data_IF_037820358328
#
_entry.id   IF_037820358328
#
_cell.length_a   1.000
_cell.length_b   1.000
_cell.length_c   1.000
_cell.angle_alpha   90.00
_cell.angle_beta   90.00
_cell.angle_gamma   90.00
#
_symmetry.space_group_name_H-M   'P 1'
#
loop_
_entity.id
_entity.type
_entity.pdbx_description
1 polymer ?
#
# COMPACT_ATOMS: atom_id res chain seq x y z
N UNK A 1 19.21 -6.80 32.41
CA UNK A 1 17.82 -6.49 30.95
C UNK A 1 18.17 -5.37 30.90
N UNK A 2 18.76 -4.57 29.99
CA UNK A 2 19.24 -3.22 29.98
C UNK A 2 18.02 -2.31 29.50
N UNK A 3 17.75 -0.85 30.65
CA UNK A 3 16.69 -0.49 30.48
C UNK A 3 16.81 0.25 29.38
N UNK A 4 15.93 0.42 28.11
CA UNK A 4 15.71 1.30 27.24
C UNK A 4 15.01 2.38 27.94
N UNK A 5 15.50 3.17 29.24
CA UNK A 5 15.13 4.51 29.93
C UNK A 5 16.47 5.61 29.35
N UNK A 6 15.09 6.45 28.61
CA UNK A 6 16.27 7.95 27.65
C UNK A 6 15.83 7.61 26.25
N UNK A 7 15.68 6.75 25.77
CA UNK A 7 15.65 6.24 24.26
C UNK A 7 14.03 7.64 23.81
N UNK A 8 12.99 7.88 24.68
CA UNK A 8 12.27 9.05 24.21
C UNK A 8 12.65 10.02 23.94
N UNK A 9 13.98 10.44 24.85
CA UNK A 9 15.04 11.64 24.71
C UNK A 9 15.84 12.02 23.37
N UNK A 10 15.58 10.87 23.08
CA UNK A 10 16.95 10.24 21.59
C UNK A 10 15.81 10.31 20.20
N UNK A 11 14.45 9.58 20.52
CA UNK A 11 13.69 9.56 19.45
C UNK A 11 12.20 10.35 19.47
N UNK A 12 12.65 11.86 19.33
CA UNK A 12 11.52 12.83 20.03
C UNK A 12 10.27 12.36 18.43
N UNK A 13 10.41 11.96 17.56
CA UNK A 13 9.37 11.69 16.45
C UNK A 13 9.04 10.53 16.92
N UNK A 14 9.18 9.42 17.76
CA UNK A 14 8.32 8.25 18.17
C UNK A 14 9.07 7.13 16.82
N UNK A 15 9.75 7.11 16.12
CA UNK A 15 10.37 6.38 15.06
C UNK A 15 10.65 4.84 16.43
N UNK A 16 11.09 4.05 16.75
CA UNK A 16 11.39 2.99 17.30
C UNK A 16 9.79 2.61 17.96
N UNK A 17 9.25 3.72 18.24
CA UNK A 17 7.65 2.97 18.81
C UNK A 17 7.14 2.50 17.16
N UNK A 18 7.13 3.01 16.23
CA UNK A 18 6.09 3.27 15.08
C UNK A 18 6.82 1.69 14.64
N UNK A 19 8.35 1.55 14.50
CA UNK A 19 8.65 -0.22 14.25
C UNK A 19 8.44 -0.76 15.05
N UNK A 20 8.10 -0.80 16.55
CA UNK A 20 8.08 -1.61 17.44
C UNK A 20 6.23 -2.36 16.99
N UNK A 21 5.42 -1.35 16.68
CA UNK A 21 4.31 -1.83 16.19
C UNK A 21 4.20 -2.40 15.12
N UNK A 22 5.02 -2.08 14.36
CA UNK A 22 4.68 -2.68 12.66
C UNK A 22 4.42 -4.00 12.60
N UNK A 23 4.63 -5.01 13.97
CA UNK A 23 4.14 -6.18 13.80
C UNK A 23 2.60 -6.82 14.24
N UNK A 24 1.98 -5.62 14.97
CA UNK A 24 0.47 -5.52 15.49
C UNK A 24 0.02 -4.73 13.66
N UNK A 25 0.78 -4.18 13.53
CA UNK A 25 0.00 -3.60 12.38
C UNK A 25 -0.29 -4.49 10.97
N UNK A 26 0.77 -5.44 10.75
CA UNK A 26 0.56 -6.29 10.15
C UNK A 26 -0.63 -7.65 10.42
N UNK A 27 -0.74 -7.38 11.44
CA UNK A 27 -1.76 -8.53 12.51
C UNK A 27 -2.93 -8.07 11.99
N UNK A 28 -3.56 -6.43 11.55
CA UNK A 28 -4.68 -5.86 11.51
C UNK A 28 -5.02 -6.29 10.50
N UNK A 29 -6.38 -7.01 10.86
CA UNK A 29 -6.97 -7.64 9.65
C UNK A 29 -7.86 -6.50 8.33
N UNK A 30 -7.59 -5.73 7.92
CA UNK A 30 -8.42 -5.04 7.19
C UNK A 30 -9.51 -5.43 6.31
N UNK A 31 -9.79 -7.13 6.01
CA UNK A 31 -10.63 -7.97 6.21
C UNK A 31 -12.12 -7.64 6.71
N UNK A 32 -11.88 -7.44 8.50
CA UNK A 32 -13.13 -6.74 9.06
C UNK A 32 -13.70 -5.78 9.27
N UNK A 33 -12.65 -4.70 8.36
CA UNK A 33 -13.97 -3.80 8.10
C UNK A 33 -14.15 -3.29 6.89
N UNK A 34 -14.16 -4.46 5.97
CA UNK A 34 -14.73 -4.61 4.91
C UNK A 34 -16.15 -5.28 4.80
N UNK A 35 -17.35 -4.37 4.41
CA UNK A 35 -18.64 -4.15 4.58
C UNK A 35 -19.42 -5.55 3.91
N UNK A 36 -18.32 -5.95 2.69
CA UNK A 36 -18.57 -7.04 1.95
C UNK A 36 -17.60 -7.96 0.99
N UNK A 37 -17.38 -9.06 0.89
CA UNK A 37 -16.42 -9.62 0.27
C UNK A 37 -16.21 -8.92 -1.78
N UNK A 38 -15.09 -8.71 -1.81
CA UNK A 38 -14.78 -8.17 -3.25
C UNK A 38 -14.92 -9.39 -4.14
N UNK A 39 -15.76 -9.63 -5.31
CA UNK A 39 -16.01 -10.51 -5.76
C UNK A 39 -14.81 -10.27 -7.40
N UNK A 40 -14.96 -11.13 -8.28
CA UNK A 40 -14.18 -11.18 -9.76
C UNK A 40 -15.46 -10.11 -10.49
N UNK A 41 -16.44 -10.44 -10.33
CA UNK A 41 -17.46 -9.16 -11.27
C UNK A 41 -16.91 -8.07 -10.96
N UNK A 42 -16.60 -7.29 -9.73
CA UNK A 42 -16.88 -5.96 -9.49
C UNK A 42 -14.85 -5.75 -10.37
N UNK A 43 -13.78 -6.76 -10.59
CA UNK A 43 -13.20 -6.18 -11.60
C UNK A 43 -13.29 -6.62 -13.21
N UNK A 44 -14.63 -6.55 -13.76
CA UNK A 44 -15.25 -6.73 -15.03
C UNK A 44 -15.08 -5.68 -15.51
N UNK A 45 -14.38 -5.36 -16.80
CA UNK A 45 -14.43 -3.82 -17.52
C UNK A 45 -12.67 -3.00 -17.21
N UNK A 46 -11.90 -3.70 -16.18
CA UNK A 46 -10.73 -2.81 -15.97
C UNK A 46 -10.21 -3.55 -16.67
N UNK A 47 -9.29 -2.46 -17.40
CA UNK A 47 -8.23 -2.69 -18.49
C UNK A 47 -6.93 -2.15 -17.87
N UNK A 48 -6.66 -1.74 -16.94
CA UNK A 48 -5.46 -1.05 -16.39
C UNK A 48 -5.80 -0.69 -14.80
N UNK A 49 -4.05 -0.78 -13.87
CA UNK A 49 -4.60 -0.48 -12.63
C UNK A 49 -3.26 0.73 -12.44
N UNK A 50 -3.35 1.84 -11.94
CA UNK A 50 -2.50 2.36 -11.37
C UNK A 50 -2.81 3.34 -9.66
N UNK A 51 -1.94 2.64 -8.95
CA UNK A 51 -1.58 3.20 -7.74
C UNK A 51 -0.71 4.50 -7.77
N UNK A 52 -1.30 5.47 -7.36
CA UNK A 52 -0.85 6.80 -7.10
C UNK A 52 -0.45 7.36 -5.58
N UNK A 53 0.68 7.55 -5.29
CA UNK A 53 1.94 7.59 -3.98
C UNK A 53 2.78 8.45 -4.38
N UNK A 54 3.06 8.66 -2.72
CA UNK A 54 4.33 9.98 -2.99
C UNK A 54 5.14 8.89 -1.73
N UNK A 55 6.64 9.04 -1.77
CA UNK A 55 7.47 7.96 -0.65
C UNK A 55 6.74 6.64 -0.26
N UNK A 56 6.96 6.87 1.16
CA UNK A 56 6.41 5.95 2.04
C UNK A 56 4.83 4.78 1.33
N UNK A 57 4.42 5.83 0.96
CA UNK A 57 2.79 4.96 0.44
C UNK A 57 2.41 4.65 -0.45
N UNK A 58 4.02 4.57 -1.36
CA UNK A 58 4.17 4.00 -2.54
C UNK A 58 4.85 2.46 -2.31
N UNK A 59 5.49 2.35 -1.54
CA UNK A 59 6.03 1.07 -0.93
C UNK A 59 5.59 0.27 -0.85
N UNK A 60 4.58 -0.36 -0.26
CA UNK A 60 3.63 -1.43 -0.72
C UNK A 60 2.97 -2.09 -1.90
N UNK A 61 2.85 -0.63 -2.86
CA UNK A 61 2.62 -0.70 -4.39
C UNK A 61 3.83 -1.34 -5.07
N UNK A 62 4.61 -0.77 -4.34
CA UNK A 62 6.07 -1.05 -5.52
C UNK A 62 6.52 -3.12 -5.21
N UNK A 63 6.14 -3.57 -4.10
CA UNK A 63 6.17 -4.65 -3.72
C UNK A 63 5.15 -5.45 -4.64
N UNK A 64 3.81 -4.62 -4.34
CA UNK A 64 3.41 -5.49 -5.03
C UNK A 64 3.39 -5.78 -6.42
N UNK A 65 3.74 -4.75 -7.41
CA UNK A 65 3.71 -4.67 -8.60
C UNK A 65 4.98 -5.58 -8.97
N UNK A 66 5.92 -5.73 -8.36
CA UNK A 66 7.27 -6.25 -8.44
C UNK A 66 6.92 -8.21 -8.11
N UNK A 67 6.34 -8.42 -6.87
CA UNK A 67 6.13 -9.46 -6.48
C UNK A 67 4.81 -10.41 -7.47
N UNK A 68 3.65 -9.43 -7.67
CA UNK A 68 2.83 -9.84 -8.38
C UNK A 68 2.57 -9.82 -10.13
N UNK A 69 3.60 -9.70 -10.16
CA UNK A 69 3.99 -9.09 -11.49
C UNK A 69 3.46 -9.88 -12.90
N UNK A 70 4.22 -11.45 -12.46
CA UNK A 70 3.68 -12.58 -13.51
C UNK A 70 2.31 -13.13 -12.91
N UNK A 71 1.50 -12.85 -12.22
CA UNK A 71 0.18 -13.08 -11.88
C UNK A 71 -0.63 -12.07 -12.25
N UNK A 72 -0.50 -10.90 -12.27
CA UNK A 72 -1.76 -9.34 -12.55
C UNK A 72 -2.10 -9.83 -13.69
N UNK A 73 -3.46 -9.50 -14.29
CA UNK A 73 -4.25 -9.90 -15.44
C UNK A 73 -4.62 -8.71 -16.71
N UNK A 74 -3.58 -7.50 -15.57
CA UNK A 74 -3.63 -6.24 -16.35
C UNK A 74 -2.52 -5.49 -16.18
N UNK A 75 -1.92 -4.36 -17.11
CA UNK A 75 -1.11 -3.63 -16.64
C UNK A 75 -1.19 -2.83 -15.08
N UNK A 76 0.02 -2.88 -14.21
CA UNK A 76 -0.23 -2.30 -12.96
C UNK A 76 0.80 -1.36 -13.01
N UNK A 77 0.49 0.09 -12.75
CA UNK A 77 1.74 1.05 -13.11
C UNK A 77 1.60 1.55 -11.43
N UNK A 78 2.52 2.59 -11.31
CA UNK A 78 2.48 3.11 -10.13
C UNK A 78 3.15 4.44 -10.27
N UNK A 79 2.45 5.75 -9.61
CA UNK A 79 2.49 7.02 -10.18
C UNK A 79 2.89 7.67 -8.75
N UNK A 80 3.92 8.45 -8.89
CA UNK A 80 4.40 9.01 -8.18
C UNK A 80 4.68 10.60 -7.69
N UNK A 81 3.67 11.06 -9.50
CA UNK A 81 3.87 12.31 -9.45
C UNK A 81 2.76 12.86 -8.99
N UNK A 82 2.18 14.25 -9.69
CA UNK A 82 1.04 15.54 -9.29
C UNK A 82 0.27 14.82 -10.59
N UNK A 83 0.23 13.93 -11.83
CA UNK A 83 -0.31 14.00 -13.05
C UNK A 83 -0.57 13.00 -13.25
N UNK A 84 -1.75 12.75 -13.52
CA UNK A 84 -2.14 10.99 -14.03
C UNK A 84 -1.63 10.86 -15.38
N UNK A 85 -1.21 9.29 -15.63
CA UNK A 85 -0.82 9.84 -17.31
C UNK A 85 -2.00 9.86 -18.38
N UNK A 86 -1.66 10.47 -19.12
CA UNK A 86 -2.94 10.53 -20.28
C UNK A 86 -3.20 9.52 -20.57
N UNK A 87 -3.10 7.98 -20.64
CA UNK A 87 -3.82 7.06 -21.13
C UNK A 87 -4.84 6.62 -20.30
N UNK A 88 -5.24 7.37 -18.61
CA UNK A 88 -6.26 6.90 -18.18
C UNK A 88 -7.21 7.03 -18.22
N UNK A 89 -8.32 5.97 -18.26
CA UNK A 89 -9.71 6.44 -18.91
C UNK A 89 -10.81 5.40 -17.98
N UNK A 90 -12.09 5.55 -18.19
CA UNK A 90 -12.80 4.27 -17.59
C UNK A 90 -12.98 3.59 -16.99
N UNK A 91 -11.52 2.76 -17.91
CA UNK A 91 -11.46 1.57 -17.58
C UNK A 91 -10.14 1.25 -16.72
N UNK A 92 -9.53 2.54 -16.31
CA UNK A 92 -8.71 1.79 -15.14
C UNK A 92 -9.09 2.85 -13.79
N UNK A 93 -8.49 1.73 -13.19
CA UNK A 93 -8.66 1.58 -11.44
C UNK A 93 -7.54 2.08 -10.69
N UNK A 94 -8.03 3.36 -10.36
CA UNK A 94 -7.14 4.40 -9.70
C UNK A 94 -7.04 3.88 -7.98
#
# INVERSE_FOLDING_TARGET
>A
MNTLSGLDKLDPEHIFTTINDQPAQLRQDYGDSMRSAITADEGLGITSIILAGMGGSALGGSIAKNWLFTRLNVPFELVRGSSMPAYADNHTLV
#
